data_IF_232300519784
#
_entry.id   IF_232300519784
#
_cell.length_a   1.000
_cell.length_b   1.000
_cell.length_c   1.000
_cell.angle_alpha   90.00
_cell.angle_beta   90.00
_cell.angle_gamma   90.00
#
_symmetry.space_group_name_H-M   'P 1'
#
loop_
_entity.id
_entity.type
_entity.pdbx_description
1 polymer ?
#
# COMPACT_ATOMS: atom_id res chain seq x y z
N UNK A 1 -3.29 -38.52 16.75
CA UNK A 1 -3.33 -37.43 16.03
C UNK A 1 -3.49 -36.54 16.60
N UNK A 2 -2.84 -35.05 17.21
CA UNK A 2 -3.35 -33.77 18.10
C UNK A 2 -4.59 -33.47 17.11
N UNK A 3 -5.83 -33.06 17.54
CA UNK A 3 -7.05 -32.48 16.62
C UNK A 3 -6.73 -30.72 16.69
N UNK A 4 -6.54 -31.00 15.39
CA UNK A 4 -6.27 -29.49 14.58
C UNK A 4 -7.25 -28.51 15.10
N UNK A 5 -6.56 -26.93 15.08
CA UNK A 5 -7.22 -26.00 15.14
C UNK A 5 -8.29 -25.41 14.12
N UNK A 6 -10.04 -25.30 14.47
CA UNK A 6 -10.44 -25.42 13.75
C UNK A 6 -10.65 -23.63 13.38
N UNK A 7 -10.35 -23.52 12.15
CA UNK A 7 -11.05 -21.79 11.82
C UNK A 7 -12.30 -21.33 11.54
N UNK A 8 -12.63 -20.70 12.18
CA UNK A 8 -13.97 -19.81 11.91
C UNK A 8 -14.24 -18.98 10.55
N UNK A 9 -13.24 -18.32 10.51
CA UNK A 9 -13.46 -17.44 9.72
C UNK A 9 -12.38 -17.72 8.61
N UNK A 10 -12.74 -18.02 7.06
CA UNK A 10 -11.54 -17.97 5.84
C UNK A 10 -10.59 -17.02 5.96
N UNK A 11 -9.43 -17.17 5.43
CA UNK A 11 -8.26 -16.77 4.90
C UNK A 11 -8.63 -16.22 3.50
N UNK A 12 -8.34 -15.33 3.14
CA UNK A 12 -8.25 -14.98 1.39
C UNK A 12 -6.59 -14.92 1.23
N UNK A 13 -6.41 -15.74 0.45
CA UNK A 13 -4.72 -16.61 0.23
C UNK A 13 -4.77 -15.79 -1.35
N UNK A 14 -3.51 -14.80 -1.39
CA UNK A 14 -3.61 -14.44 -2.41
C UNK A 14 -2.14 -14.68 -2.82
N UNK A 15 -2.13 -15.93 -4.01
CA UNK A 15 -0.92 -16.74 -4.64
C UNK A 15 0.06 -15.83 -5.21
N UNK A 16 1.50 -15.70 -5.73
CA UNK A 16 2.00 -14.78 -6.32
C UNK A 16 2.90 -15.43 -7.43
N UNK A 17 4.16 -14.70 -7.12
CA UNK A 17 5.12 -15.65 -8.63
C UNK A 17 6.20 -15.92 -8.23
N UNK A 18 6.52 -16.78 -9.18
CA UNK A 18 8.10 -17.53 -8.89
C UNK A 18 8.28 -18.10 -7.22
N UNK A 19 9.86 -18.16 -7.02
CA UNK A 19 9.74 -18.77 -5.78
C UNK A 19 8.87 -18.78 -4.75
N UNK A 20 8.34 -17.32 -4.62
CA UNK A 20 7.39 -17.55 -3.15
C UNK A 20 5.94 -18.50 -3.40
N UNK A 21 5.41 -18.56 -4.51
CA UNK A 21 4.51 -19.36 -4.45
C UNK A 21 5.06 -21.09 -4.02
N UNK A 22 6.33 -21.14 -4.13
CA UNK A 22 6.87 -22.37 -3.59
C UNK A 22 6.52 -22.66 -2.42
N UNK A 23 7.58 -21.24 -1.91
CA UNK A 23 7.90 -20.93 -0.65
C UNK A 23 6.28 -21.47 0.21
N UNK A 24 5.50 -20.52 -0.16
CA UNK A 24 4.66 -20.53 0.49
C UNK A 24 3.54 -21.85 0.68
N UNK A 25 3.62 -22.66 -0.04
CA UNK A 25 2.87 -24.07 -0.44
C UNK A 25 3.90 -24.76 0.33
N UNK A 26 5.32 -24.57 0.64
CA UNK A 26 6.08 -25.40 1.74
C UNK A 26 5.47 -25.26 3.32
N UNK A 27 5.41 -23.74 3.52
CA UNK A 27 4.98 -23.46 4.83
C UNK A 27 3.23 -23.93 5.14
N UNK A 28 2.95 -23.74 3.72
CA UNK A 28 1.46 -24.33 4.40
C UNK A 28 1.55 -26.09 4.21
N UNK A 29 2.02 -26.61 3.72
CA UNK A 29 2.11 -28.13 3.88
C UNK A 29 3.15 -28.15 5.58
N UNK A 30 4.02 -27.95 5.47
CA UNK A 30 4.99 -28.23 6.81
C UNK A 30 4.57 -27.70 8.38
N UNK A 31 3.83 -26.39 7.82
CA UNK A 31 3.93 -25.43 8.98
C UNK A 31 2.37 -25.04 9.55
N UNK A 32 1.19 -25.43 8.42
CA UNK A 32 0.18 -24.64 8.74
C UNK A 32 -0.96 -25.50 9.08
N UNK A 33 -1.04 -26.87 7.76
CA UNK A 33 -2.12 -28.26 7.74
C UNK A 33 -1.39 -28.98 8.55
N UNK A 34 -0.60 -29.17 8.96
CA UNK A 34 -0.28 -29.99 10.34
C UNK A 34 -1.14 -30.30 11.48
N UNK A 35 -1.34 -28.52 11.74
CA UNK A 35 -2.07 -28.67 13.12
C UNK A 35 -3.17 -27.44 12.82
N UNK A 36 -3.58 -27.03 11.68
CA UNK A 36 -4.88 -25.86 11.31
C UNK A 36 -5.46 -26.43 10.32
N UNK A 37 -6.85 -26.75 10.79
CA UNK A 37 -7.98 -26.93 9.80
C UNK A 37 -7.95 -25.56 9.00
N UNK A 38 -7.45 -25.29 7.89
CA UNK A 38 -7.17 -24.57 6.93
C UNK A 38 -8.20 -23.90 5.83
N UNK A 39 -9.37 -23.23 6.07
CA UNK A 39 -9.91 -22.84 5.48
C UNK A 39 -9.22 -21.60 4.63
N UNK A 40 -9.43 -21.61 2.68
CA UNK A 40 -8.69 -20.08 2.40
C UNK A 40 -10.05 -20.45 0.75
N UNK A 41 -9.94 -18.70 1.06
CA UNK A 41 -10.59 -18.09 -0.29
C UNK A 41 -9.41 -17.70 -1.15
N UNK A 42 -9.05 -18.52 -2.53
CA UNK A 42 -7.93 -18.60 -3.38
C UNK A 42 -8.09 -17.54 -4.17
N UNK A 43 -6.78 -17.13 -4.08
CA UNK A 43 -6.43 -15.89 -5.50
C UNK A 43 -5.29 -16.03 -6.44
N UNK A 44 -5.26 -16.40 -7.20
CA UNK A 44 -4.01 -16.44 -8.25
C UNK A 44 -3.64 -14.92 -8.70
N UNK A 45 -2.78 -14.46 -8.04
CA UNK A 45 -2.02 -13.24 -8.07
C UNK A 45 -0.37 -13.56 -9.23
N UNK A 46 -0.60 -14.54 -9.76
CA UNK A 46 0.41 -14.72 -10.17
C UNK A 46 0.81 -13.90 -12.02
N UNK A 47 1.35 -13.04 -12.53
CA UNK A 47 1.25 -12.33 -13.75
C UNK A 47 0.28 -12.52 -14.78
N UNK A 48 0.59 -13.85 -15.47
CA UNK A 48 0.01 -14.42 -16.18
C UNK A 48 -1.39 -14.42 -16.07
N UNK A 49 -2.19 -14.86 -14.79
CA UNK A 49 -3.32 -15.01 -14.36
C UNK A 49 -4.28 -13.74 -13.60
N UNK A 50 -3.59 -12.43 -13.83
CA UNK A 50 -3.82 -11.32 -13.63
C UNK A 50 -3.94 -10.49 -15.23
N UNK A 51 -2.92 -10.79 -15.97
CA UNK A 51 -3.07 -10.97 -17.16
C UNK A 51 -4.54 -11.34 -18.07
N UNK A 52 -4.80 -12.59 -18.12
CA UNK A 52 -5.97 -13.27 -18.44
C UNK A 52 -7.19 -12.73 -17.71
N UNK A 53 -7.26 -11.97 -16.86
CA UNK A 53 -8.18 -11.21 -15.80
C UNK A 53 -8.33 -9.52 -16.15
N UNK A 54 -7.17 -8.97 -16.67
CA UNK A 54 -7.22 -7.74 -16.58
C UNK A 54 -7.06 -7.06 -15.34
N UNK A 55 -6.31 -7.57 -14.72
CA UNK A 55 -6.39 -7.44 -13.42
C UNK A 55 -7.54 -7.06 -12.60
N UNK A 56 -8.73 -7.79 -13.19
CA UNK A 56 -9.66 -7.95 -12.03
C UNK A 56 -9.63 -8.66 -10.85
N UNK A 57 -8.61 -9.88 -10.95
CA UNK A 57 -8.99 -10.93 -9.81
C UNK A 57 -7.92 -10.06 -8.43
N UNK A 58 -7.02 -9.17 -8.98
CA UNK A 58 -6.81 -8.18 -8.05
C UNK A 58 -7.44 -7.53 -6.98
N UNK A 59 -8.58 -6.70 -7.59
CA UNK A 59 -9.68 -6.40 -7.44
C UNK A 59 -10.34 -7.14 -6.46
N UNK A 60 -10.68 -8.33 -7.05
CA UNK A 60 -11.51 -9.14 -6.48
C UNK A 60 -11.10 -10.05 -4.90
N UNK A 61 -9.99 -10.15 -5.08
CA UNK A 61 -9.37 -10.42 -4.05
C UNK A 61 -8.98 -9.33 -2.91
N UNK A 62 -9.04 -7.86 -2.96
CA UNK A 62 -9.11 -7.17 -2.06
C UNK A 62 -10.18 -6.71 -1.75
N UNK A 63 -11.20 -7.07 -2.14
CA UNK A 63 -13.14 -6.98 -1.70
C UNK A 63 -13.50 -8.35 -0.86
N UNK A 64 -12.34 -9.37 -1.28
CA UNK A 64 -12.97 -10.66 -0.35
C UNK A 64 -11.80 -10.37 0.79
N UNK A 65 -10.91 -9.48 0.96
CA UNK A 65 -10.10 -9.37 2.09
C UNK A 65 -10.84 -8.15 3.30
N UNK A 66 -11.81 -7.06 2.47
CA UNK A 66 -12.17 -6.67 3.05
C UNK A 66 -13.57 -7.20 3.50
N UNK A 67 -14.47 -8.22 3.34
CA UNK A 67 -15.29 -8.93 3.72
C UNK A 67 -14.81 -9.69 4.74
N UNK A 68 -13.71 -10.60 4.80
CA UNK A 68 -12.79 -11.45 5.60
C UNK A 68 -12.18 -11.21 6.52
N UNK A 69 -11.73 -9.84 6.54
CA UNK A 69 -11.36 -9.28 7.24
C UNK A 69 -9.53 -9.54 7.77
N UNK A 70 -9.04 -10.72 6.85
CA UNK A 70 -7.74 -11.57 7.06
C UNK A 70 -7.14 -11.89 5.65
N UNK A 71 -6.04 -11.68 5.32
CA UNK A 71 -5.32 -11.89 4.36
C UNK A 71 -4.17 -12.58 4.65
N UNK A 72 -3.39 -13.34 3.57
CA UNK A 72 -2.10 -13.83 3.33
C UNK A 72 -1.43 -12.95 1.60
N UNK A 73 -0.77 -12.75 1.63
CA UNK A 73 -0.06 -12.27 -0.03
C UNK A 73 1.11 -12.47 -0.30
N UNK A 74 1.41 -13.43 -1.28
CA UNK A 74 2.63 -13.84 -1.48
C UNK A 74 3.06 -12.50 -2.64
N UNK A 75 4.56 -12.66 -2.86
CA UNK A 75 5.14 -11.45 -3.63
C UNK A 75 4.30 -11.51 -4.96
N UNK A 76 3.92 -10.42 -5.73
CA UNK A 76 4.29 -10.37 -7.03
C UNK A 76 5.07 -9.66 -7.87
N UNK A 77 4.87 -10.11 -9.14
CA UNK A 77 5.91 -9.25 -10.29
C UNK A 77 4.81 -8.30 -10.47
N UNK A 78 5.64 -6.61 -10.69
CA UNK A 78 5.12 -5.90 -11.36
C UNK A 78 5.73 -5.70 -12.36
N UNK A 79 5.60 -5.98 -13.90
CA UNK A 79 6.09 -5.63 -14.93
C UNK A 79 6.62 -4.47 -15.14
N UNK A 80 8.15 -4.61 -15.88
CA UNK A 80 8.13 -3.83 -17.06
C UNK A 80 8.65 -4.39 -18.26
N UNK A 81 9.34 -3.21 -18.95
CA UNK A 81 8.93 -3.76 -20.64
C UNK A 81 9.27 -5.42 -20.70
N UNK A 82 10.62 -5.22 -20.01
CA UNK A 82 11.36 -7.07 -20.34
C UNK A 82 10.62 -8.21 -19.85
N UNK A 83 9.98 -8.03 -19.00
CA UNK A 83 8.64 -8.67 -18.18
C UNK A 83 7.05 -8.48 -19.17
N UNK A 84 7.02 -7.59 -19.77
CA UNK A 84 6.13 -7.20 -20.92
C UNK A 84 6.29 -8.46 -22.05
N UNK A 85 7.82 -8.85 -22.63
CA UNK A 85 8.09 -9.75 -23.87
C UNK A 85 8.27 -11.28 -23.22
N UNK A 86 8.61 -11.19 -21.95
CA UNK A 86 8.94 -12.77 -21.32
C UNK A 86 7.70 -13.50 -21.38
N UNK A 87 6.66 -12.46 -20.95
CA UNK A 87 5.78 -13.07 -20.26
C UNK A 87 4.25 -13.00 -21.20
N UNK A 88 4.49 -12.09 -22.65
CA UNK A 88 3.81 -11.86 -23.58
C UNK A 88 2.58 -11.19 -23.05
N UNK A 89 2.50 -10.26 -22.08
CA UNK A 89 1.37 -9.70 -21.53
C UNK A 89 1.14 -8.75 -22.73
N UNK A 90 -0.32 -8.83 -22.23
CA UNK A 90 -0.99 -7.26 -22.89
C UNK A 90 -0.70 -5.74 -22.77
N UNK A 91 -0.79 -5.96 -21.44
CA UNK A 91 -0.64 -4.62 -21.24
C UNK A 91 0.90 -4.86 -19.86
N UNK A 92 1.14 -3.33 -19.38
CA UNK A 92 2.22 -3.02 -18.37
C UNK A 92 0.97 -3.05 -17.38
N UNK A 93 1.06 -4.18 -16.24
CA UNK A 93 0.10 -3.80 -15.56
C UNK A 93 0.33 -3.18 -14.34
N UNK A 94 -0.13 -2.34 -13.65
CA UNK A 94 0.12 -1.88 -12.06
C UNK A 94 0.55 -2.82 -10.81
N UNK A 95 1.07 -2.32 -10.04
CA UNK A 95 1.61 -3.27 -9.10
C UNK A 95 0.27 -3.44 -7.76
N UNK A 96 0.15 -4.92 -8.00
CA UNK A 96 -1.08 -5.37 -7.22
C UNK A 96 -1.14 -4.65 -5.44
N UNK A 97 0.21 -5.08 -4.90
CA UNK A 97 0.17 -4.53 -3.99
C UNK A 97 -0.37 -2.84 -3.84
N UNK A 98 -0.18 -1.84 -4.65
CA UNK A 98 -0.58 -0.31 -4.80
C UNK A 98 -2.36 -0.19 -4.60
N UNK A 99 -3.08 -1.34 -6.04
CA UNK A 99 -4.19 -1.65 -6.17
C UNK A 99 -4.76 -2.33 -5.10
N UNK A 100 -4.51 -3.38 -3.77
CA UNK A 100 -4.73 -3.84 -3.20
C UNK A 100 -4.89 -2.87 -1.93
N UNK A 101 -3.85 -2.09 -1.52
CA UNK A 101 -3.95 -1.13 -0.31
C UNK A 101 -4.61 -0.02 -0.67
N UNK A 102 -4.87 0.68 -1.59
CA UNK A 102 -5.51 1.43 -2.28
C UNK A 102 -6.96 1.34 -1.76
N UNK A 103 -7.42 0.16 -2.37
CA UNK A 103 -9.07 -0.21 -2.24
C UNK A 103 -9.13 -0.77 -0.41
N UNK A 104 -8.20 -1.18 0.26
CA UNK A 104 -8.64 -1.68 1.38
C UNK A 104 -7.80 0.01 2.45
N UNK A 105 -7.52 1.35 1.56
CA UNK A 105 -7.25 2.21 2.76
C UNK A 105 -6.50 1.91 3.73
N UNK A 106 -5.45 0.95 3.75
CA UNK A 106 -4.80 0.75 5.22
C UNK A 106 -3.70 1.67 5.07
N UNK A 107 -3.22 1.01 6.65
CA UNK A 107 -1.51 1.53 6.67
C UNK A 107 -1.00 0.62 6.82
N UNK A 108 -0.10 0.27 6.55
CA UNK A 108 1.38 -0.54 6.75
C UNK A 108 2.06 0.02 8.05
N UNK A 109 2.68 -0.83 8.66
CA UNK A 109 3.76 -1.32 10.25
C UNK A 109 4.56 -2.06 9.92
N UNK A 110 5.54 -1.24 9.59
CA UNK A 110 6.90 -2.16 9.78
C UNK A 110 7.98 -2.15 10.67
N UNK A 111 7.95 -2.88 11.70
CA UNK A 111 8.76 -3.31 12.83
C UNK A 111 9.40 -4.03 12.66
N UNK A 112 11.11 -3.81 12.80
CA UNK A 112 12.49 -4.52 12.51
C UNK A 112 12.10 -5.98 13.58
N UNK A 113 12.61 -7.22 12.80
CA UNK A 113 12.40 -8.49 13.55
C UNK A 113 13.93 -8.39 14.37
N UNK A 114 13.99 -8.04 15.40
CA UNK A 114 15.43 -8.51 15.88
C UNK A 114 16.12 -10.13 16.19
N UNK A 115 17.18 -10.31 15.99
CA UNK A 115 17.40 -11.68 16.14
C UNK A 115 19.28 -11.37 17.31
N UNK A 116 18.95 -11.49 18.51
CA UNK A 116 20.47 -11.14 19.45
C UNK A 116 21.39 -11.55 18.84
N UNK A 117 21.73 -12.89 17.82
CA UNK A 117 23.52 -12.98 17.38
C UNK A 117 23.29 -11.79 15.95
N UNK A 118 22.75 -11.74 15.60
CA UNK A 118 22.87 -10.27 14.30
C UNK A 118 22.64 -8.94 14.87
N UNK A 119 23.47 -8.10 14.98
CA UNK A 119 23.53 -6.94 15.30
C UNK A 119 23.42 -5.98 14.19
N UNK A 120 22.42 -4.62 14.51
CA UNK A 120 22.02 -3.80 14.02
C UNK A 120 22.68 -2.94 13.14
N UNK A 121 22.71 -2.74 11.83
CA UNK A 121 23.74 -1.51 11.01
C UNK A 121 23.89 -0.24 12.15
N UNK A 122 22.93 0.31 12.62
CA UNK A 122 23.18 1.33 13.70
C UNK A 122 23.03 0.60 15.08
N UNK A 123 24.31 0.47 15.66
CA UNK A 123 24.36 -0.16 17.07
C UNK A 123 23.43 0.79 18.21
N UNK A 124 23.59 1.54 18.38
CA UNK A 124 23.19 2.91 19.34
C UNK A 124 21.22 2.82 19.13
N UNK A 125 21.30 1.89 18.12
CA UNK A 125 19.30 1.58 18.26
C UNK A 125 19.37 0.85 19.44
N UNK A 126 18.96 0.42 20.83
CA UNK A 126 18.71 -0.62 21.61
C UNK A 126 16.87 -0.95 21.10
N UNK A 127 16.19 -0.05 20.76
CA UNK A 127 14.87 -0.25 20.56
C UNK A 127 14.26 -0.25 19.18
N UNK A 128 13.30 -1.08 18.67
CA UNK A 128 12.72 -1.03 17.61
C UNK A 128 12.41 0.53 17.34
N UNK A 129 12.69 0.79 15.72
CA UNK A 129 11.90 1.70 15.69
C UNK A 129 10.69 1.10 14.66
N UNK A 130 9.56 1.66 14.55
CA UNK A 130 8.36 1.32 13.48
C UNK A 130 8.00 2.20 12.67
N UNK A 131 7.58 2.13 11.62
CA UNK A 131 7.70 2.82 10.52
C UNK A 131 6.21 2.66 9.95
N UNK A 132 5.52 3.84 10.05
CA UNK A 132 3.92 3.72 9.80
C UNK A 132 4.00 4.31 8.06
N UNK A 133 3.27 3.50 7.65
CA UNK A 133 3.37 4.15 6.05
C UNK A 133 1.53 4.33 5.78
N UNK A 134 1.72 5.41 5.25
CA UNK A 134 -0.01 5.92 4.55
C UNK A 134 0.33 4.98 2.90
N UNK A 135 -1.14 3.99 3.05
CA UNK A 135 -0.86 3.13 2.02
C UNK A 135 -1.86 3.59 0.94
N UNK A 136 -2.78 5.14 0.75
CA UNK A 136 -3.35 5.52 -0.06
C UNK A 136 -2.68 6.99 -0.43
N UNK A 137 -3.21 7.07 -2.35
CA UNK A 137 -2.93 8.75 -2.69
C UNK A 137 -1.15 8.43 -2.80
N UNK A 138 -0.49 9.61 -3.01
CA UNK A 138 0.70 9.72 -3.32
C UNK A 138 1.29 9.31 -4.39
N UNK A 139 2.54 9.13 -4.28
CA UNK A 139 3.02 8.73 -5.32
C UNK A 139 2.20 7.40 -6.05
N UNK A 140 1.82 6.26 -5.47
CA UNK A 140 0.75 5.36 -5.60
C UNK A 140 -0.54 5.50 -6.21
N UNK A 141 -1.20 6.61 -6.55
CA UNK A 141 -1.81 6.90 -7.09
C UNK A 141 -1.95 8.45 -8.06
N UNK A 142 -0.43 8.44 -8.43
CA UNK A 142 -0.38 9.57 -9.16
C UNK A 142 -0.12 9.08 -10.03
N UNK A 143 -0.50 10.45 -11.58
CA UNK A 143 -0.63 10.43 -12.96
C UNK A 143 0.22 11.16 -13.71
N UNK A 144 1.06 11.02 -14.95
CA UNK A 144 2.30 11.52 -15.20
C UNK A 144 2.21 11.72 -16.70
N UNK A 145 2.91 12.39 -16.89
CA UNK A 145 2.71 13.15 -18.46
C UNK A 145 4.50 12.94 -18.73
N UNK A 146 4.51 12.92 -19.89
CA UNK A 146 6.07 13.06 -20.79
C UNK A 146 5.24 14.27 -21.63
N UNK A 147 6.32 15.25 -21.67
CA UNK A 147 5.87 16.63 -22.33
C UNK A 147 7.32 16.06 -23.47
N UNK A 148 6.74 16.21 -24.56
CA UNK A 148 8.15 15.53 -25.62
C UNK A 148 8.71 16.71 -26.39
N UNK A 149 7.44 18.58 -26.11
CA UNK A 149 8.03 19.27 -26.75
C UNK A 149 7.66 20.68 -25.83
N UNK A 150 7.93 22.04 -26.05
CA UNK A 150 7.77 23.17 -25.69
C UNK A 150 5.72 23.48 -25.36
N UNK A 151 5.89 23.42 -24.22
CA UNK A 151 4.39 24.30 -23.71
C UNK A 151 4.23 24.27 -22.16
N UNK A 152 2.85 24.38 -22.15
CA UNK A 152 1.96 24.67 -20.88
C UNK A 152 1.49 24.08 -19.84
N UNK A 153 2.09 23.37 -18.70
CA UNK A 153 1.92 22.61 -17.81
C UNK A 153 0.57 22.49 -17.09
N UNK A 154 -0.41 22.59 -16.81
CA UNK A 154 -1.61 23.09 -16.19
C UNK A 154 -2.04 22.45 -14.34
N UNK A 155 -2.92 22.46 -13.56
CA UNK A 155 -3.45 21.88 -12.84
C UNK A 155 -4.51 22.72 -12.57
N UNK A 156 -5.90 21.77 -13.28
CA UNK A 156 -7.09 22.36 -13.05
C UNK A 156 -7.91 21.38 -11.96
N UNK A 157 -8.55 22.72 -11.27
CA UNK A 157 -9.84 21.71 -10.65
C UNK A 157 -11.31 22.31 -10.75
N UNK A 158 -12.14 21.20 -11.25
CA UNK A 158 -13.65 21.69 -11.54
C UNK A 158 -14.41 21.20 -10.52
N UNK A 159 -14.82 21.81 -9.82
CA UNK A 159 -16.06 21.35 -8.53
C UNK A 159 -17.45 21.51 -8.94
N UNK A 160 -18.15 20.57 -8.28
CA UNK A 160 -19.52 20.22 -8.89
C UNK A 160 -20.31 21.17 -8.59
N UNK A 161 -20.15 22.33 -7.60
CA UNK A 161 -20.65 23.32 -7.23
C UNK A 161 -20.29 24.57 -8.10
N UNK A 162 -19.46 24.56 -9.31
CA UNK A 162 -19.03 25.59 -10.31
C UNK A 162 -18.10 25.87 -9.60
N UNK A 163 -17.38 25.51 -8.97
CA UNK A 163 -15.77 26.28 -9.00
C UNK A 163 -15.02 25.83 -9.57
N UNK A 164 -13.96 26.93 -10.30
CA UNK A 164 -13.12 26.55 -11.33
C UNK A 164 -11.69 27.44 -10.28
N UNK A 165 -10.82 26.53 -10.64
CA UNK A 165 -9.38 26.42 -10.38
C UNK A 165 -8.73 25.94 -10.92
N UNK A 166 -7.41 27.38 -12.07
CA UNK A 166 -6.54 26.26 -12.98
C UNK A 166 -5.05 27.58 -12.22
N UNK A 167 -4.25 26.53 -12.34
CA UNK A 167 -2.98 26.97 -11.76
C UNK A 167 -1.52 26.43 -12.86
N UNK A 168 -1.01 27.48 -13.45
CA UNK A 168 0.24 27.07 -14.23
C UNK A 168 1.31 26.24 -13.38
N UNK A 169 1.32 25.24 -13.70
CA UNK A 169 3.13 23.98 -12.87
C UNK A 169 3.74 24.70 -13.35
N UNK A 170 3.91 24.57 -14.65
CA UNK A 170 5.34 25.25 -15.44
C UNK A 170 5.36 25.33 -16.79
N UNK A 171 6.26 26.21 -17.29
CA UNK A 171 5.98 26.21 -18.60
C UNK A 171 7.24 25.46 -19.25
N UNK A 172 7.51 24.46 -19.83
CA UNK A 172 8.40 23.44 -20.54
C UNK A 172 8.81 24.66 -22.20
N UNK A 173 10.39 24.22 -22.03
CA UNK A 173 10.89 25.02 -23.17
C UNK A 173 11.51 24.06 -23.70
N UNK A 174 10.85 22.59 -23.54
CA UNK A 174 11.79 21.11 -24.11
C UNK A 174 11.51 20.38 -23.42
N UNK A 175 11.89 19.15 -23.97
CA UNK A 175 11.23 18.16 -23.37
C UNK A 175 11.56 17.87 -21.36
N UNK A 176 10.47 17.20 -21.00
CA UNK A 176 10.54 16.91 -19.45
C UNK A 176 9.84 15.86 -19.08
N UNK A 177 9.18 15.72 -17.60
CA UNK A 177 8.41 14.60 -17.12
C UNK A 177 7.42 15.76 -16.10
N UNK A 178 6.02 15.08 -15.96
CA UNK A 178 5.38 16.19 -14.89
C UNK A 178 4.37 15.04 -13.99
N UNK A 179 4.18 15.11 -12.73
CA UNK A 179 3.33 14.26 -11.99
C UNK A 179 2.98 14.97 -11.02
N UNK A 180 1.38 14.40 -11.22
CA UNK A 180 0.27 15.21 -9.91
C UNK A 180 0.07 13.88 -8.96
N UNK A 181 -0.55 14.47 -7.69
CA UNK A 181 -0.44 13.27 -6.64
C UNK A 181 -1.74 14.26 -6.21
N UNK A 182 -2.51 13.21 -5.22
CA UNK A 182 -3.45 13.74 -4.47
C UNK A 182 -3.73 13.01 -3.33
N UNK A 183 -4.55 13.11 -2.03
CA UNK A 183 -4.84 12.76 -1.14
C UNK A 183 -5.97 13.10 -1.05
N UNK A 184 -6.97 12.46 0.42
CA UNK A 184 -8.60 12.56 0.50
C UNK A 184 -8.44 12.78 2.02
N UNK A 185 -8.93 13.74 2.57
CA UNK A 185 -8.82 14.07 4.24
C UNK A 185 -9.68 12.60 4.92
N UNK A 186 -10.43 12.13 3.92
CA UNK A 186 -10.68 10.74 4.97
C UNK A 186 -10.00 9.53 5.45
N UNK A 187 -8.38 9.48 3.79
CA UNK A 187 -7.65 8.99 4.54
C UNK A 187 -7.03 8.93 4.95
N UNK A 188 -6.19 10.14 5.24
CA UNK A 188 -5.33 10.91 5.76
C UNK A 188 -5.78 10.87 7.54
N UNK A 189 -7.07 11.13 7.99
CA UNK A 189 -7.86 10.69 9.14
C UNK A 189 -7.80 9.34 9.51
N UNK A 190 -8.03 8.36 8.55
CA UNK A 190 -7.49 7.07 8.71
C UNK A 190 -6.49 6.39 9.39
N UNK A 191 -5.65 6.96 8.48
CA UNK A 191 -4.32 6.77 8.21
C UNK A 191 -3.72 7.34 10.29
N UNK A 192 -4.08 8.29 10.41
CA UNK A 192 -3.72 8.88 11.82
C UNK A 192 -4.42 8.25 13.00
N UNK A 193 -5.78 8.06 12.92
CA UNK A 193 -6.44 6.90 14.00
C UNK A 193 -5.40 5.63 14.17
N UNK A 194 -5.40 4.96 12.95
CA UNK A 194 -4.37 3.76 12.54
C UNK A 194 -3.07 3.89 13.39
N UNK A 195 -2.62 5.05 13.14
CA UNK A 195 -1.11 5.15 13.90
C UNK A 195 -1.37 5.51 15.25
N UNK A 196 -2.02 5.93 16.00
CA UNK A 196 -2.67 6.54 17.22
C UNK A 196 -3.07 5.38 17.99
N UNK A 197 -3.71 4.39 17.54
CA UNK A 197 -4.27 3.10 17.88
C UNK A 197 -2.64 2.14 17.95
N UNK A 198 -2.54 2.11 16.90
CA UNK A 198 -0.99 1.40 17.04
C UNK A 198 -0.57 1.84 18.10
N UNK A 199 0.10 2.86 18.16
CA UNK A 199 1.15 3.40 19.12
C UNK A 199 1.03 2.66 20.40
N UNK A 200 -0.67 3.26 20.68
CA UNK A 200 -1.40 2.73 21.98
C UNK A 200 -0.98 1.65 22.48
N UNK A 201 -1.78 0.53 21.56
CA UNK A 201 -1.44 -1.10 21.69
C UNK A 201 -0.49 -1.54 21.81
N UNK A 202 1.08 -1.33 21.40
CA UNK A 202 2.19 -1.14 21.80
C UNK A 202 3.25 -0.78 22.68
N UNK A 203 2.13 0.26 23.14
CA UNK A 203 2.96 1.24 24.29
C UNK A 203 4.09 1.88 23.83
N UNK A 204 4.21 2.66 22.48
CA UNK A 204 5.14 3.31 21.95
C UNK A 204 5.11 4.58 21.51
N UNK A 205 6.15 5.72 21.95
CA UNK A 205 5.92 7.03 21.49
C UNK A 205 5.71 7.61 19.82
N UNK A 206 4.48 8.26 19.74
CA UNK A 206 4.69 7.96 18.26
C UNK A 206 5.10 9.58 17.90
N UNK A 207 5.65 9.91 16.69
CA UNK A 207 6.38 10.68 16.40
C UNK A 207 5.82 10.87 14.24
N UNK A 208 5.12 12.19 14.35
CA UNK A 208 4.73 12.60 12.81
C UNK A 208 5.90 13.74 12.40
N UNK A 209 6.35 13.51 11.25
CA UNK A 209 6.38 14.97 10.26
C UNK A 209 5.96 14.97 9.01
N UNK A 210 6.45 16.44 8.64
CA UNK A 210 5.65 16.72 7.59
C UNK A 210 6.72 17.91 6.96
N UNK A 211 6.66 17.92 5.85
CA UNK A 211 7.01 18.91 4.98
C UNK A 211 6.29 20.51 4.44
N UNK A 212 5.58 20.54 5.78
CA UNK A 212 4.44 21.62 6.12
C UNK A 212 5.15 23.05 5.62
N UNK A 213 6.72 23.42 5.76
CA UNK A 213 7.12 24.58 5.48
C UNK A 213 7.02 24.93 3.97
N UNK A 214 7.61 23.55 3.38
CA UNK A 214 7.55 24.13 1.96
C UNK A 214 6.03 23.50 0.91
N UNK A 215 5.33 22.27 1.31
CA UNK A 215 4.33 22.24 0.96
C UNK A 215 3.35 22.24 1.73
N UNK A 216 2.32 23.85 1.80
CA UNK A 216 1.86 24.75 2.69
C UNK A 216 0.25 24.25 2.47
N UNK A 217 0.32 23.29 1.60
CA UNK A 217 -1.23 22.95 1.49
C UNK A 217 -1.41 21.47 1.67
N UNK A 218 -0.14 20.48 0.68
CA UNK A 218 -0.70 19.23 1.02
C UNK A 218 0.02 18.50 2.37
N UNK A 219 1.28 18.87 2.48
CA UNK A 219 1.44 18.64 4.09
C UNK A 219 1.22 19.34 5.38
N UNK A 220 0.17 20.06 4.91
CA UNK A 220 -0.24 21.20 6.10
C UNK A 220 -1.36 20.75 6.33
N UNK A 221 -2.04 19.61 5.62
CA UNK A 221 -3.53 19.07 5.48
C UNK A 221 -3.01 17.74 6.08
N UNK A 222 -1.85 17.14 6.21
CA UNK A 222 -2.02 15.68 6.78
C UNK A 222 -1.58 16.10 8.59
N UNK A 223 -0.82 17.35 8.70
CA UNK A 223 -0.43 18.00 9.83
C UNK A 223 -1.76 18.14 11.05
N UNK A 224 -3.08 19.01 10.07
CA UNK A 224 -3.96 20.11 10.68
C UNK A 224 -4.77 18.09 10.89
N UNK A 225 -5.10 17.34 10.49
CA UNK A 225 -5.72 16.34 10.39
C UNK A 225 -5.32 15.34 11.38
N UNK A 226 -3.80 15.45 11.70
CA UNK A 226 -3.19 14.61 13.19
C UNK A 226 -3.01 15.68 14.16
N UNK A 227 -3.68 16.44 14.04
CA UNK A 227 -3.83 17.19 15.49
C UNK A 227 -5.06 17.19 15.56
N UNK A 228 -5.89 17.18 14.82
CA UNK A 228 -7.34 17.15 15.18
C UNK A 228 -7.91 15.71 15.75
N UNK A 229 -7.29 14.42 15.31
CA UNK A 229 -7.67 13.28 15.54
C UNK A 229 -6.67 12.56 17.12
N UNK A 230 -5.60 14.05 17.41
CA UNK A 230 -4.85 14.18 18.49
C UNK A 230 -5.44 14.29 19.96
N UNK A 231 -6.75 15.37 19.51
CA UNK A 231 -7.33 15.84 20.40
C UNK A 231 -8.56 14.94 20.88
N UNK A 232 -8.59 14.07 19.87
CA UNK A 232 -9.72 12.38 20.05
C UNK A 232 -8.83 11.45 21.17
N UNK A 233 -7.81 11.54 21.26
CA UNK A 233 -6.53 10.28 22.18
C UNK A 233 -5.70 11.16 23.36
N UNK A 234 -6.18 12.31 23.74
CA UNK A 234 -5.63 13.08 24.87
C UNK A 234 -5.77 12.23 26.30
N UNK A 235 -6.93 11.63 26.60
CA UNK A 235 -7.34 11.01 27.65
C UNK A 235 -6.75 9.58 27.73
#
# INVERSE_FOLDING_TARGET
MAQKIQMTTPLVEMDGDEMTRILWKMIKDELILPFIDLKTEYYDLGLVKRDETSDQITKDAAEATKRLGVAVKCATITPNHQRMDEYKLHQMWKSPNGTIRSILDGTVFRTPITIPSIHPAVRNWEKPITIARHAYGDVYKSVEIRADEPGVAKLVFDGESGKHEEVVVHTFKGAGVLQAMHNTDKSIRSFAHSCFKFALDTNQSLWFSTKDTISKKYDAQFKIIFYEVFEEYKE
#
